data_IF_509280614138
#
_entry.id   IF_509280614138
#
_cell.length_a   1.000
_cell.length_b   1.000
_cell.length_c   1.000
_cell.angle_alpha   90.00
_cell.angle_beta   90.00
_cell.angle_gamma   90.00
#
_symmetry.space_group_name_H-M   'P 1'
#
loop_
_entity.id
_entity.type
_entity.pdbx_description
1 polymer ?
#
# COMPACT_ATOMS: atom_id res chain seq x y z
N UNK A 1 8.13 18.80 11.72
CA UNK A 1 7.63 17.41 12.46
C UNK A 1 6.35 18.13 12.14
N UNK A 2 5.19 17.32 12.00
CA UNK A 2 3.80 17.72 11.88
C UNK A 2 3.69 18.32 13.56
N UNK A 3 2.77 19.41 13.83
CA UNK A 3 2.97 19.78 15.24
C UNK A 3 1.17 18.90 15.34
N UNK A 4 1.43 17.88 16.30
CA UNK A 4 0.29 17.18 16.86
C UNK A 4 0.27 17.14 18.88
N UNK A 5 -0.77 18.29 19.30
CA UNK A 5 -0.75 18.14 20.76
C UNK A 5 -0.88 16.97 21.36
N UNK A 6 -1.25 15.73 21.03
CA UNK A 6 -1.20 14.73 21.55
C UNK A 6 -0.32 14.06 22.02
N UNK A 7 1.01 14.16 21.41
CA UNK A 7 2.17 13.04 21.21
C UNK A 7 2.21 11.97 20.91
N UNK A 8 0.78 10.89 20.37
CA UNK A 8 0.43 10.28 20.03
C UNK A 8 0.62 9.87 18.33
N UNK A 9 0.75 8.65 18.18
CA UNK A 9 0.25 8.63 16.42
C UNK A 9 -0.97 8.23 15.86
N UNK A 10 -1.27 8.98 14.97
CA UNK A 10 -2.57 8.50 14.73
C UNK A 10 -3.22 7.53 14.90
N UNK A 11 -2.35 6.57 14.71
CA UNK A 11 -3.03 4.91 15.21
C UNK A 11 -3.07 4.95 16.59
N UNK A 12 -2.91 5.51 17.67
CA UNK A 12 -3.19 5.59 18.74
C UNK A 12 -4.69 6.06 19.33
N UNK A 13 -5.46 5.04 20.36
CA UNK A 13 -6.43 5.40 20.40
C UNK A 13 -6.66 7.03 21.22
N UNK A 14 -7.08 7.95 20.63
CA UNK A 14 -6.71 9.08 21.53
C UNK A 14 -8.22 9.24 22.75
N UNK A 15 -7.96 8.92 23.67
CA UNK A 15 -9.19 9.06 24.71
C UNK A 15 -9.00 10.24 25.61
N UNK A 16 -10.34 10.34 26.18
CA UNK A 16 -10.89 11.31 27.04
C UNK A 16 -9.79 12.39 27.68
N UNK A 17 -8.90 11.67 28.73
CA UNK A 17 -7.75 12.21 29.21
C UNK A 17 -6.45 13.03 28.20
N UNK A 18 -6.62 12.60 26.43
CA UNK A 18 -5.65 12.84 25.93
C UNK A 18 -6.61 14.22 25.60
N UNK A 19 -7.64 14.76 25.68
CA UNK A 19 -8.65 16.38 25.35
C UNK A 19 -7.81 17.09 26.31
N UNK A 20 -8.21 16.63 27.74
CA UNK A 20 -7.53 17.84 28.60
C UNK A 20 -6.36 18.31 27.97
N UNK A 21 -4.82 17.84 27.78
CA UNK A 21 -4.04 18.02 27.43
C UNK A 21 -4.20 19.72 26.55
N UNK A 22 -5.37 19.79 25.71
CA UNK A 22 -5.31 21.08 25.12
C UNK A 22 -5.84 22.25 25.85
N UNK A 23 -6.65 22.13 26.67
CA UNK A 23 -6.36 23.02 27.74
C UNK A 23 -5.44 22.84 29.07
N UNK A 24 -5.21 22.22 29.54
CA UNK A 24 -3.80 22.24 30.64
C UNK A 24 -2.93 23.06 29.52
N UNK A 25 -2.19 22.53 28.30
CA UNK A 25 -1.56 23.37 27.73
C UNK A 25 -1.69 25.07 27.38
N UNK A 26 -2.95 25.09 27.56
CA UNK A 26 -3.43 26.42 27.12
C UNK A 26 -3.24 26.72 25.24
N UNK A 27 -3.50 25.02 24.59
CA UNK A 27 -3.50 25.03 23.23
C UNK A 27 -4.31 26.14 22.42
N UNK A 28 -3.53 27.26 21.48
CA UNK A 28 -4.82 27.86 20.57
C UNK A 28 -4.98 27.29 19.44
N UNK A 29 -5.94 27.93 18.66
CA UNK A 29 -6.07 27.79 17.11
C UNK A 29 -5.17 28.12 16.42
N UNK A 30 -5.02 28.14 15.53
CA UNK A 30 -3.30 28.43 14.56
C UNK A 30 -3.49 28.07 13.32
N UNK A 31 -2.20 27.77 12.45
CA UNK A 31 -1.85 26.56 11.46
C UNK A 31 -2.42 25.51 11.56
N UNK A 32 -2.54 24.71 12.73
CA UNK A 32 -2.36 23.06 12.93
C UNK A 32 -3.75 22.73 13.73
N UNK A 33 -4.64 23.51 14.11
CA UNK A 33 -5.34 23.42 14.83
C UNK A 33 -7.18 24.28 14.41
N UNK A 34 -8.10 23.74 14.31
CA UNK A 34 -9.10 24.58 14.62
C UNK A 34 -10.05 23.83 15.96
N UNK A 35 -10.72 24.80 16.36
CA UNK A 35 -11.65 24.07 17.06
C UNK A 35 -13.18 24.67 16.71
N UNK A 36 -14.43 24.07 17.33
CA UNK A 36 -15.27 24.24 17.07
C UNK A 36 -16.21 24.11 18.26
N UNK A 37 -17.13 24.57 19.17
CA UNK A 37 -17.89 23.77 19.71
C UNK A 37 -19.32 23.00 19.33
N UNK A 38 -19.41 22.89 18.21
CA UNK A 38 -20.76 22.20 17.86
C UNK A 38 -20.08 22.10 16.32
N UNK A 39 -20.94 21.45 15.67
CA UNK A 39 -20.98 21.30 13.87
C UNK A 39 -21.43 22.16 13.51
N UNK A 40 -21.20 23.18 12.86
CA UNK A 40 -21.65 23.94 12.39
C UNK A 40 -22.67 23.52 11.28
N UNK A 41 -23.78 23.94 11.07
CA UNK A 41 -24.80 23.61 10.14
C UNK A 41 -24.61 23.85 8.36
N UNK A 42 -23.88 25.14 8.43
CA UNK A 42 -23.26 25.55 6.98
C UNK A 42 -22.29 24.73 6.53
N UNK A 43 -22.41 23.26 5.87
CA UNK A 43 -21.61 22.46 5.39
C UNK A 43 -20.53 23.75 4.78
N UNK A 44 -21.21 24.52 3.73
CA UNK A 44 -19.44 25.41 3.15
C UNK A 44 -18.26 25.59 4.40
N UNK A 45 -18.90 26.23 5.45
CA UNK A 45 -17.91 26.78 6.35
C UNK A 45 -16.54 25.38 6.68
N UNK A 46 -17.59 24.13 7.00
CA UNK A 46 -16.72 22.95 7.23
C UNK A 46 -15.45 22.63 6.17
N UNK A 47 -16.41 22.74 4.97
CA UNK A 47 -15.45 22.67 3.77
C UNK A 47 -14.22 23.15 3.75
N UNK A 48 -14.91 24.67 3.91
CA UNK A 48 -13.92 25.77 4.17
C UNK A 48 -12.57 25.58 5.24
N UNK A 49 -12.83 25.42 6.32
CA UNK A 49 -11.91 24.89 7.34
C UNK A 49 -11.03 22.91 7.31
N UNK A 50 -11.74 22.40 6.50
CA UNK A 50 -10.59 21.32 5.96
C UNK A 50 -10.02 21.24 4.91
N UNK A 51 -10.74 21.99 3.87
CA UNK A 51 -9.89 22.77 2.41
C UNK A 51 -8.46 23.38 3.02
N UNK A 52 -9.02 24.41 4.17
CA UNK A 52 -7.50 24.90 4.44
C UNK A 52 -6.49 24.68 5.13
N UNK A 53 -7.14 23.36 6.18
CA UNK A 53 -5.82 22.56 6.69
C UNK A 53 -5.10 22.29 5.81
N UNK A 54 -5.68 20.99 5.07
CA UNK A 54 -4.96 20.46 3.69
C UNK A 54 -4.00 21.15 2.64
N UNK A 55 -4.64 22.28 2.54
CA UNK A 55 -3.85 23.20 1.90
C UNK A 55 -2.71 23.76 2.53
N UNK A 56 -2.73 23.90 3.36
CA UNK A 56 -1.50 24.71 4.31
C UNK A 56 -0.55 23.77 4.89
N UNK A 57 -0.73 22.65 6.13
CA UNK A 57 0.35 21.84 7.10
C UNK A 57 -0.38 20.90 7.29
N UNK A 58 -1.51 20.48 6.69
CA UNK A 58 -2.56 19.71 7.81
C UNK A 58 -3.10 20.09 9.27
N UNK A 59 -3.52 19.29 9.75
CA UNK A 59 -3.79 19.52 11.15
C UNK A 59 -4.74 19.10 11.64
N UNK A 60 -5.33 19.32 12.60
CA UNK A 60 -6.22 19.00 13.50
C UNK A 60 -7.79 19.90 13.42
N UNK A 61 -8.99 19.18 13.22
CA UNK A 61 -10.23 19.84 13.19
C UNK A 61 -10.76 19.41 14.19
N UNK A 62 -11.13 19.81 15.57
CA UNK A 62 -12.06 19.20 16.71
C UNK A 62 -13.17 19.96 17.17
N UNK A 63 -14.49 19.39 16.95
CA UNK A 63 -15.69 19.54 17.53
C UNK A 63 -16.38 19.22 19.11
N UNK A 64 -16.53 20.03 19.48
CA UNK A 64 -16.71 19.74 21.13
C UNK A 64 -15.77 20.70 21.84
N UNK A 65 -14.85 21.47 21.56
CA UNK A 65 -14.10 22.49 22.10
C UNK A 65 -14.55 23.78 22.47
N UNK A 66 -14.81 24.41 23.70
CA UNK A 66 -14.95 25.40 24.28
C UNK A 66 -13.81 26.53 23.79
N UNK A 67 -13.60 27.72 23.39
CA UNK A 67 -12.29 29.19 23.22
C UNK A 67 -13.05 29.97 23.68
N UNK A 68 -11.89 30.64 24.42
CA UNK A 68 -11.94 32.01 24.64
C UNK A 68 -11.98 33.20 23.56
N UNK A 69 -11.61 34.49 24.12
CA UNK A 69 -11.80 35.32 22.88
C UNK A 69 -10.15 35.12 22.22
N UNK A 70 -9.39 34.57 22.49
CA UNK A 70 -7.76 34.26 22.42
C UNK A 70 -8.11 33.25 21.60
N UNK A 71 -9.02 32.27 21.67
CA UNK A 71 -9.03 30.98 20.60
C UNK A 71 -8.48 29.61 21.21
N UNK A 72 -8.16 30.32 22.81
CA UNK A 72 -7.39 28.89 23.41
C UNK A 72 -8.23 28.18 24.01
N UNK A 73 -8.47 26.80 23.78
CA UNK A 73 -9.54 25.71 24.66
C UNK A 73 -9.71 25.90 25.97
N UNK A 74 -10.54 26.37 26.32
CA UNK A 74 -11.27 26.17 27.54
C UNK A 74 -11.50 25.47 28.42
N UNK A 75 -12.31 24.21 27.43
CA UNK A 75 -13.32 23.22 28.10
C UNK A 75 -12.97 22.37 26.96
N UNK A 76 -14.11 21.00 27.46
CA UNK A 76 -14.08 19.66 26.49
C UNK A 76 -15.41 19.42 27.02
N UNK A 77 -16.31 20.34 25.93
CA UNK A 77 -17.91 20.32 26.61
C UNK A 77 -18.48 19.08 25.84
N UNK A 78 -17.87 18.81 24.29
CA UNK A 78 -18.69 17.85 23.75
C UNK A 78 -20.01 18.47 22.80
N UNK A 79 -20.58 17.49 22.50
CA UNK A 79 -21.97 17.93 21.66
C UNK A 79 -23.05 16.45 21.87
N UNK A 80 -23.97 16.49 21.89
CA UNK A 80 -25.02 15.62 22.44
C UNK A 80 -24.93 14.48 20.75
N UNK A 81 -25.17 13.48 21.08
CA UNK A 81 -25.63 12.28 20.24
C UNK A 81 -27.36 12.85 18.95
N UNK A 82 -27.98 13.36 20.42
CA UNK A 82 -29.41 14.18 19.08
C UNK A 82 -28.58 15.07 18.54
N UNK A 83 -27.76 15.87 18.28
CA UNK A 83 -27.09 16.85 17.71
C UNK A 83 -26.84 16.47 16.55
N UNK A 84 -25.79 15.53 16.49
CA UNK A 84 -25.50 14.53 15.08
C UNK A 84 -25.06 13.03 15.36
N UNK A 85 -25.94 12.08 15.30
CA UNK A 85 -25.93 10.46 15.49
C UNK A 85 -24.55 10.09 14.54
N UNK A 86 -24.55 10.67 13.78
CA UNK A 86 -22.75 9.65 12.64
C UNK A 86 -22.03 11.19 12.45
N UNK A 87 -21.50 12.34 13.12
CA UNK A 87 -20.18 12.92 12.76
C UNK A 87 -19.42 12.32 11.72
N UNK A 88 -19.12 11.27 12.25
CA UNK A 88 -18.15 10.60 11.01
C UNK A 88 -18.57 10.49 9.47
N UNK A 89 -19.89 9.82 9.37
CA UNK A 89 -20.16 10.19 7.67
C UNK A 89 -20.37 11.56 7.45
N UNK A 90 -21.48 11.98 8.00
CA UNK A 90 -21.38 13.71 8.03
C UNK A 90 -19.61 14.20 7.19
N UNK A 91 -19.05 14.46 8.28
CA UNK A 91 -17.43 14.63 7.54
C UNK A 91 -17.28 14.17 5.82
N UNK A 92 -17.70 12.47 6.21
CA UNK A 92 -16.93 12.18 4.81
C UNK A 92 -17.40 12.98 3.88
N UNK A 93 -19.09 12.58 3.79
CA UNK A 93 -20.33 12.69 2.67
C UNK A 93 -19.70 14.51 2.78
N UNK A 94 -20.07 15.23 3.30
CA UNK A 94 -19.35 16.76 2.99
C UNK A 94 -18.02 16.83 2.57
N UNK A 95 -16.63 16.33 2.22
CA UNK A 95 -15.85 16.61 2.23
C UNK A 95 -16.10 15.61 0.41
N UNK A 96 -16.50 14.95 0.42
CA UNK A 96 -17.26 14.32 -1.27
C UNK A 96 -17.40 14.97 -1.75
N UNK A 97 -18.56 16.09 -1.00
CA UNK A 97 -19.59 17.07 -2.02
C UNK A 97 -19.02 18.42 -2.07
N UNK A 98 -18.51 18.87 -1.37
CA UNK A 98 -17.97 19.99 -1.35
C UNK A 98 -16.49 20.78 -1.53
N UNK A 99 -15.46 19.78 -1.62
CA UNK A 99 -13.82 19.37 -1.98
C UNK A 99 -13.65 19.07 -2.83
N UNK A 100 -12.93 19.22 -4.03
CA UNK A 100 -12.39 18.69 -5.11
C UNK A 100 -11.07 19.04 -5.28
N UNK A 101 -9.70 18.04 -5.37
CA UNK A 101 -10.05 16.93 -5.07
C UNK A 101 -10.42 16.43 -4.05
N UNK A 102 -10.84 15.11 -3.43
CA UNK A 102 -11.27 14.66 -1.91
C UNK A 102 -10.14 14.96 -1.35
N UNK A 103 -9.64 15.73 0.03
CA UNK A 103 -8.71 15.34 0.67
C UNK A 103 -8.81 14.18 1.45
N UNK A 104 -7.44 13.19 1.96
CA UNK A 104 -7.46 12.45 3.44
C UNK A 104 -7.68 13.28 4.06
N UNK A 105 -8.80 12.57 5.43
CA UNK A 105 -8.88 12.49 6.32
C UNK A 105 -9.25 11.25 7.27
N UNK A 106 -8.98 11.85 8.81
CA UNK A 106 -9.11 10.23 9.58
C UNK A 106 -9.80 11.06 10.68
N UNK A 107 -11.75 11.00 10.66
CA UNK A 107 -12.35 11.01 11.51
C UNK A 107 -12.35 10.35 12.85
N UNK A 108 -12.12 10.71 14.26
CA UNK A 108 -12.70 9.49 15.16
C UNK A 108 -13.56 10.59 16.29
N UNK A 109 -14.28 9.61 16.85
CA UNK A 109 -15.42 9.96 18.00
C UNK A 109 -15.08 9.08 19.05
N UNK A 110 -14.73 10.01 20.17
CA UNK A 110 -14.43 9.97 21.27
C UNK A 110 -15.72 10.86 22.45
N UNK A 111 -16.09 9.46 23.08
CA UNK A 111 -17.39 9.32 24.19
C UNK A 111 -16.76 9.92 25.77
N UNK A 112 -17.05 11.14 25.73
CA UNK A 112 -16.56 11.65 27.06
C UNK A 112 -17.37 10.82 28.33
N UNK A 113 -16.81 11.20 29.85
CA UNK A 113 -18.16 10.43 30.32
C UNK A 113 -19.17 10.81 30.63
N UNK A 114 -19.49 11.93 30.30
CA UNK A 114 -20.66 12.20 30.30
C UNK A 114 -22.06 11.99 29.42
N UNK A 115 -21.45 10.96 28.32
CA UNK A 115 -22.01 10.19 26.62
C UNK A 115 -21.90 11.78 25.67
N UNK A 116 -21.29 12.68 26.13
CA UNK A 116 -21.31 13.64 24.80
C UNK A 116 -20.20 12.67 24.21
N UNK A 117 -20.39 13.73 23.28
CA UNK A 117 -18.95 13.38 21.66
C UNK A 117 -18.61 14.54 21.51
N UNK A 118 -16.99 14.44 21.05
CA UNK A 118 -16.01 14.76 20.10
C UNK A 118 -15.27 14.30 19.38
N UNK A 119 -15.82 14.85 18.41
CA UNK A 119 -15.24 14.63 16.66
C UNK A 119 -13.83 15.65 16.56
N UNK A 120 -13.31 14.21 16.51
CA UNK A 120 -11.55 14.78 16.04
C UNK A 120 -11.44 14.40 14.54
N UNK A 121 -11.04 15.55 13.87
CA UNK A 121 -10.59 15.02 12.26
C UNK A 121 -9.37 15.48 12.13
N UNK A 122 -8.40 14.36 11.59
CA UNK A 122 -6.90 14.71 11.49
C UNK A 122 -6.58 14.91 9.58
N UNK A 123 -6.30 15.45 9.35
CA UNK A 123 -5.76 16.26 8.03
C UNK A 123 -4.59 16.00 8.00
N UNK A 124 -4.26 14.58 6.92
CA UNK A 124 -2.59 14.76 6.83
C UNK A 124 -2.00 15.74 6.02
N UNK A 125 -0.46 15.95 6.49
CA UNK A 125 0.45 16.94 5.26
C UNK A 125 0.55 16.27 3.97
N UNK A 126 1.22 16.77 3.03
CA UNK A 126 1.78 15.96 2.00
C UNK A 126 0.44 15.80 1.09
N UNK A 127 -0.18 15.96 1.24
CA UNK A 127 -1.54 15.71 0.40
C UNK A 127 -1.36 16.44 -1.30
N UNK A 128 -2.02 16.10 -2.68
CA UNK A 128 -1.77 17.02 -3.61
C UNK A 128 -2.68 18.10 -3.97
N UNK A 129 -2.27 19.07 -3.41
CA UNK A 129 -3.09 20.31 -3.30
C UNK A 129 -3.04 21.35 -4.96
N UNK A 130 -3.61 22.42 -4.87
CA UNK A 130 -4.51 23.00 -4.13
C UNK A 130 -6.07 21.99 -3.92
N UNK A 131 -6.81 21.89 -2.76
CA UNK A 131 -8.05 21.39 -2.74
C UNK A 131 -9.15 22.73 -2.91
N UNK A 132 -9.84 22.62 -3.82
CA UNK A 132 -10.94 23.40 -4.43
C UNK A 132 -11.98 23.19 -3.59
N UNK A 133 -12.86 24.08 -2.75
CA UNK A 133 -14.20 24.17 -2.07
C UNK A 133 -15.04 24.34 -3.75
N UNK A 134 -16.57 23.77 -2.97
CA UNK A 134 -17.36 23.78 -4.01
C UNK A 134 -17.62 25.66 -4.82
N UNK A 135 -17.40 26.34 -3.98
CA UNK A 135 -17.77 27.62 -4.21
C UNK A 135 -16.90 28.43 -5.55
N UNK A 136 -15.76 27.53 -5.84
CA UNK A 136 -14.21 27.61 -6.72
C UNK A 136 -13.43 27.88 -5.94
N UNK A 137 -13.21 27.96 -4.87
CA UNK A 137 -11.82 28.90 -4.32
C UNK A 137 -11.07 27.87 -3.58
N UNK A 138 -9.64 28.52 -3.40
CA UNK A 138 -8.73 27.98 -2.83
C UNK A 138 -8.23 28.31 -1.04
N UNK A 139 -9.13 27.91 -0.14
CA UNK A 139 -8.63 28.38 0.89
C UNK A 139 -7.29 28.02 1.65
N UNK A 140 -6.69 28.72 2.47
CA UNK A 140 -5.72 28.72 3.11
C UNK A 140 -5.90 29.10 5.04
N UNK A 141 -5.04 28.66 5.83
CA UNK A 141 -4.79 29.22 7.15
C UNK A 141 -3.65 30.36 7.22
N UNK A 142 -4.00 31.71 7.70
CA UNK A 142 -3.09 32.50 7.83
C UNK A 142 -3.00 32.44 9.55
N UNK A 143 -1.88 32.96 10.24
CA UNK A 143 -1.40 32.83 11.56
C UNK A 143 -2.89 33.65 12.53
N UNK A 144 -3.09 34.49 12.17
CA UNK A 144 -3.97 35.40 13.15
C UNK A 144 -5.29 35.67 12.85
N UNK A 145 -5.71 34.75 12.18
CA UNK A 145 -7.28 34.27 11.91
C UNK A 145 -8.12 32.99 12.09
N UNK A 146 -9.20 32.97 12.66
CA UNK A 146 -9.54 31.97 13.16
C UNK A 146 -10.63 31.64 12.39
N UNK A 147 -10.74 32.58 11.07
CA UNK A 147 -11.24 32.41 9.31
C UNK A 147 -10.49 31.75 8.45
N UNK A 148 -10.85 30.87 7.86
CA UNK A 148 -9.74 30.64 6.50
C UNK A 148 -10.10 31.08 5.56
N UNK A 149 -9.01 32.00 4.96
CA UNK A 149 -8.99 32.78 4.13
C UNK A 149 -8.95 32.73 2.56
N UNK A 150 -9.81 32.83 1.72
CA UNK A 150 -9.97 32.59 0.13
C UNK A 150 -8.46 32.70 -0.29
N UNK A 151 -7.36 32.18 -0.68
CA UNK A 151 -6.34 32.67 -1.71
C UNK A 151 -6.51 33.17 -2.93
N UNK A 152 -6.07 34.21 -3.55
CA UNK A 152 -6.19 35.07 -4.74
C UNK A 152 -4.37 35.33 -4.94
N UNK A 153 -3.75 35.49 -4.36
CA UNK A 153 -1.90 35.91 -4.58
C UNK A 153 -1.76 34.57 -5.26
N UNK A 154 -1.14 35.37 -6.73
CA UNK A 154 -0.51 34.19 -7.78
C UNK A 154 1.01 33.58 -7.01
N UNK A 155 1.93 34.58 -6.95
CA UNK A 155 2.51 33.28 -6.48
C UNK A 155 2.22 32.28 -5.26
N UNK A 156 1.43 32.29 -4.24
CA UNK A 156 0.92 31.19 -3.37
C UNK A 156 0.31 30.52 -3.77
N UNK A 157 -0.62 30.64 -4.74
CA UNK A 157 -1.51 29.96 -5.79
C UNK A 157 -0.26 28.72 -6.60
N UNK A 158 0.88 29.23 -7.11
CA UNK A 158 1.61 28.67 -7.99
C UNK A 158 2.40 27.86 -6.98
N UNK A 159 3.04 28.23 -6.10
CA UNK A 159 3.43 27.45 -4.82
C UNK A 159 2.58 26.18 -4.48
N UNK A 160 1.62 25.85 -3.93
CA UNK A 160 0.54 25.33 -3.66
C UNK A 160 0.56 24.40 -4.94
N UNK A 161 0.57 24.58 -6.26
CA UNK A 161 0.29 23.71 -7.57
C UNK A 161 2.09 23.21 -7.31
N UNK A 162 2.58 23.78 -7.20
CA UNK A 162 4.50 23.14 -7.18
C UNK A 162 4.02 22.09 -6.02
N UNK A 163 3.75 22.25 -4.96
CA UNK A 163 3.44 21.41 -4.05
C UNK A 163 2.79 20.24 -3.87
N UNK A 164 1.78 20.30 -4.73
CA UNK A 164 0.74 19.04 -5.56
C UNK A 164 1.72 18.47 -6.24
N UNK A 165 2.01 18.74 -7.44
CA UNK A 165 3.18 18.37 -8.07
C UNK A 165 4.10 17.72 -7.62
N UNK A 166 5.13 18.28 -6.66
CA UNK A 166 6.04 17.45 -6.19
C UNK A 166 5.50 16.40 -5.29
N UNK A 167 4.70 16.56 -4.58
CA UNK A 167 4.30 15.13 -3.89
C UNK A 167 3.63 14.06 -4.77
N UNK A 168 2.77 14.29 -5.94
CA UNK A 168 2.84 13.91 -7.14
C UNK A 168 4.42 12.79 -7.16
N UNK A 169 5.17 13.80 -7.90
CA UNK A 169 6.46 13.23 -8.39
C UNK A 169 7.00 12.12 -6.95
N UNK A 170 6.91 12.14 -5.93
CA UNK A 170 7.35 11.70 -4.77
C UNK A 170 7.31 9.84 -5.25
N UNK A 171 6.31 9.53 -5.35
CA UNK A 171 6.00 8.34 -6.00
C UNK A 171 6.33 7.66 -6.69
N UNK A 172 6.44 8.13 -7.91
CA UNK A 172 7.30 8.01 -8.93
C UNK A 172 9.05 8.19 -8.89
N UNK A 173 9.19 9.01 -8.30
CA UNK A 173 10.43 9.00 -8.14
C UNK A 173 10.88 7.99 -7.12
N UNK A 174 9.95 7.80 -6.22
CA UNK A 174 10.13 6.46 -5.53
C UNK A 174 10.41 5.26 -6.14
N UNK A 175 9.71 4.82 -7.37
CA UNK A 175 9.46 4.23 -8.10
C UNK A 175 10.33 3.93 -9.24
N UNK A 176 11.64 4.62 -8.44
CA UNK A 176 13.03 4.09 -9.70
C UNK A 176 13.53 3.22 -9.31
N UNK A 177 14.44 1.90 -10.35
CA UNK A 177 15.49 0.94 -9.66
C UNK A 177 16.98 1.49 -9.54
N UNK A 178 17.32 1.71 -8.75
CA UNK A 178 18.57 2.48 -8.70
C UNK A 178 19.49 0.93 -8.53
N UNK A 179 19.18 0.22 -8.44
CA UNK A 179 20.26 -1.28 -8.40
C UNK A 179 21.28 -1.02 -9.66
N UNK A 180 22.38 -1.88 -9.30
CA UNK A 180 23.05 -2.23 -10.48
C UNK A 180 23.06 -3.55 -10.92
N UNK A 181 23.17 -4.17 -11.89
CA UNK A 181 23.09 -5.80 -12.46
C UNK A 181 24.38 -5.97 -13.24
N UNK A 182 25.14 -6.87 -12.54
CA UNK A 182 26.34 -7.44 -13.48
C UNK A 182 26.13 -8.25 -14.61
N UNK A 183 26.90 -8.77 -15.44
CA UNK A 183 26.28 -9.06 -16.91
C UNK A 183 26.13 -10.54 -15.81
N UNK A 184 26.68 -11.76 -15.08
CA UNK A 184 25.80 -12.52 -14.95
C UNK A 184 24.61 -12.53 -14.53
N UNK A 185 23.89 -11.70 -13.82
CA UNK A 185 22.62 -11.63 -13.39
C UNK A 185 21.70 -11.27 -14.58
N UNK A 186 21.75 -11.26 -15.38
CA UNK A 186 20.80 -11.34 -16.59
C UNK A 186 19.60 -11.97 -16.40
N UNK A 187 18.86 -11.77 -15.11
CA UNK A 187 17.69 -12.80 -14.99
C UNK A 187 16.90 -11.50 -15.67
N UNK A 188 15.21 -12.16 -15.40
CA UNK A 188 14.18 -11.34 -14.96
C UNK A 188 13.63 -11.00 -14.03
N UNK A 189 13.15 -9.68 -13.55
CA UNK A 189 12.82 -9.83 -12.58
C UNK A 189 11.23 -8.73 -12.79
N UNK A 190 10.47 -9.24 -11.49
CA UNK A 190 9.59 -8.45 -11.03
C UNK A 190 9.87 -7.93 -9.91
N UNK A 191 9.22 -6.21 -10.26
CA UNK A 191 9.92 -5.10 -9.15
C UNK A 191 8.24 -4.35 -8.61
N UNK A 192 7.71 -4.82 -7.71
CA UNK A 192 6.87 -3.72 -6.73
C UNK A 192 7.11 -3.30 -5.86
N UNK A 193 6.67 -2.04 -5.96
CA UNK A 193 6.74 -0.71 -5.01
C UNK A 193 5.36 -0.43 -4.43
N UNK A 194 5.45 -0.18 -3.07
CA UNK A 194 4.42 -0.23 -2.54
C UNK A 194 4.20 1.43 -1.51
N UNK A 195 3.72 2.29 -1.58
CA UNK A 195 3.66 3.12 -0.69
C UNK A 195 2.48 3.25 0.48
N UNK A 196 2.11 3.64 1.48
CA UNK A 196 1.19 3.76 2.51
C UNK A 196 0.79 5.09 2.09
N UNK A 197 -0.54 5.74 1.61
CA UNK A 197 -1.14 6.93 1.51
C UNK A 197 -2.52 7.13 2.13
N UNK A 198 -2.13 7.90 2.63
CA UNK A 198 -1.37 9.50 2.44
C UNK A 198 0.04 9.33 2.55
N UNK A 199 1.71 9.68 1.92
CA UNK A 199 2.55 9.74 2.12
C UNK A 199 2.80 10.75 3.62
N UNK A 200 2.15 11.58 4.40
CA UNK A 200 2.36 11.84 4.93
C UNK A 200 2.66 11.12 6.81
N UNK A 201 2.38 10.27 6.99
CA UNK A 201 1.90 9.46 7.77
C UNK A 201 3.25 9.15 8.78
N UNK A 202 3.09 8.63 9.81
CA UNK A 202 4.07 8.34 10.45
C UNK A 202 5.62 8.08 10.56
N UNK A 203 6.53 8.36 10.68
CA UNK A 203 7.99 7.87 10.54
C UNK A 203 8.44 6.90 11.12
N UNK A 204 8.51 5.62 10.30
CA UNK A 204 9.19 4.40 10.91
C UNK A 204 10.35 4.15 11.44
N UNK A 205 10.81 5.63 12.32
CA UNK A 205 12.07 5.57 12.47
C UNK A 205 13.05 4.30 13.71
N UNK A 206 11.74 3.86 13.89
CA UNK A 206 11.98 2.38 14.87
C UNK A 206 13.00 1.51 13.99
N UNK A 207 12.77 1.17 12.63
CA UNK A 207 12.91 0.11 11.46
C UNK A 207 14.49 0.06 11.71
N UNK A 208 14.95 1.21 11.57
CA UNK A 208 16.73 1.10 11.78
C UNK A 208 17.72 0.86 13.08
N UNK A 209 17.31 -0.03 14.03
CA UNK A 209 17.35 -0.51 15.18
C UNK A 209 18.15 -1.99 15.24
N UNK A 210 18.89 -2.32 15.60
CA UNK A 210 19.23 -3.64 15.54
C UNK A 210 18.58 -5.00 16.16
N UNK A 211 18.32 -4.86 17.35
CA UNK A 211 16.92 -5.34 17.93
C UNK A 211 15.46 -5.32 16.11
N UNK A 212 15.41 -4.74 15.88
CA UNK A 212 14.17 -4.30 14.97
C UNK A 212 14.49 -5.14 13.73
N UNK A 213 15.88 -5.32 13.34
CA UNK A 213 16.36 -5.90 12.10
C UNK A 213 16.52 -7.06 12.51
N UNK A 214 16.58 -8.00 14.06
CA UNK A 214 16.84 -9.31 13.98
C UNK A 214 15.31 -10.02 14.14
N UNK A 215 14.19 -9.17 14.74
CA UNK A 215 13.19 -9.48 15.10
C UNK A 215 12.52 -9.19 13.57
N UNK A 216 12.85 -8.81 12.47
CA UNK A 216 11.94 -8.38 11.06
C UNK A 216 13.13 -10.23 10.92
N UNK A 217 14.01 -10.28 10.48
CA UNK A 217 14.70 -11.55 10.13
C UNK A 217 14.07 -12.89 11.02
N UNK A 218 13.79 -12.70 12.25
CA UNK A 218 13.04 -13.94 12.67
C UNK A 218 11.69 -14.20 12.22
N UNK A 219 10.98 -12.76 12.34
CA UNK A 219 9.61 -12.58 11.69
C UNK A 219 9.66 -13.92 10.37
N UNK A 220 10.27 -13.14 9.21
CA UNK A 220 10.73 -13.72 7.88
C UNK A 220 10.73 -15.33 7.88
N UNK A 221 11.38 -15.73 8.95
CA UNK A 221 11.55 -17.28 8.86
C UNK A 221 10.03 -18.05 9.44
N UNK A 222 8.90 -17.10 9.62
CA UNK A 222 7.92 -18.02 10.54
C UNK A 222 6.87 -18.29 9.59
N UNK A 223 5.83 -18.96 9.82
CA UNK A 223 4.71 -19.16 8.60
C UNK A 223 4.16 -17.93 8.62
N UNK A 224 4.21 -17.40 7.49
CA UNK A 224 2.98 -16.70 7.14
C UNK A 224 1.69 -16.76 7.00
N UNK A 225 0.70 -15.81 7.74
CA UNK A 225 -0.83 -16.20 7.72
C UNK A 225 -1.69 -15.34 6.49
N UNK A 226 -2.14 -15.92 5.21
CA UNK A 226 -2.57 -15.22 4.52
C UNK A 226 -4.31 -14.87 4.94
N UNK A 227 -4.67 -14.00 5.01
CA UNK A 227 -6.35 -13.88 5.53
C UNK A 227 -6.84 -14.00 4.56
N UNK A 228 -8.02 -15.06 4.43
CA UNK A 228 -8.44 -15.29 3.07
C UNK A 228 -10.10 -14.87 3.63
N UNK A 229 -10.82 -14.42 2.21
CA UNK A 229 -12.34 -14.13 2.23
C UNK A 229 -13.17 -15.47 1.78
N UNK A 230 -14.34 -15.33 2.68
CA UNK A 230 -15.84 -16.06 2.80
C UNK A 230 -15.88 -17.40 1.99
N UNK A 231 -14.90 -17.64 1.11
CA UNK A 231 -14.47 -19.43 0.43
C UNK A 231 -14.09 -20.67 1.71
N UNK A 232 -13.35 -19.91 2.48
CA UNK A 232 -12.58 -20.53 3.41
C UNK A 232 -12.44 -20.64 4.29
N UNK A 233 -12.79 -21.38 5.40
CA UNK A 233 -13.22 -21.64 7.33
C UNK A 233 -11.78 -20.93 7.43
N UNK A 234 -10.42 -21.35 7.34
CA UNK A 234 -8.71 -20.67 7.82
C UNK A 234 -8.19 -20.06 7.07
N UNK A 235 -7.56 -19.59 7.80
CA UNK A 235 -6.31 -18.57 6.15
C UNK A 235 -5.55 -19.33 6.09
N UNK A 236 -4.95 -18.89 4.56
CA UNK A 236 -3.97 -20.07 4.11
C UNK A 236 -2.36 -19.69 5.15
N UNK A 237 -1.59 -20.63 5.16
CA UNK A 237 -0.43 -20.82 5.98
C UNK A 237 0.04 -20.81 4.89
N UNK A 238 1.00 -19.70 4.33
CA UNK A 238 2.22 -19.89 3.43
C UNK A 238 3.75 -20.37 4.16
N UNK A 239 4.22 -20.91 3.16
CA UNK A 239 5.78 -21.20 3.74
C UNK A 239 6.70 -20.01 4.32
N UNK A 240 8.13 -20.09 4.99
CA UNK A 240 8.76 -19.30 5.47
C UNK A 240 9.14 -18.46 3.86
N UNK A 241 9.82 -17.04 4.21
CA UNK A 241 10.74 -16.29 3.50
C UNK A 241 12.26 -16.30 3.49
N UNK A 242 12.73 -16.91 4.53
CA UNK A 242 13.69 -17.54 4.94
C UNK A 242 14.42 -15.68 4.27
N UNK A 243 14.03 -14.67 4.85
CA UNK A 243 15.27 -13.42 4.45
C UNK A 243 16.43 -13.88 5.85
N UNK A 244 17.19 -14.15 5.32
CA UNK A 244 19.04 -14.32 6.01
C UNK A 244 20.05 -13.15 6.05
N UNK A 245 19.79 -12.22 5.83
CA UNK A 245 20.57 -10.66 5.53
C UNK A 245 19.63 -9.42 5.44
N UNK A 246 19.79 -8.53 6.79
CA UNK A 246 19.82 -7.40 6.60
C UNK A 246 20.98 -5.91 6.76
N UNK A 247 20.47 -4.96 6.27
CA UNK A 247 21.16 -3.99 6.14
C UNK A 247 20.30 -2.79 6.23
N UNK A 248 21.13 -1.91 6.69
CA UNK A 248 20.27 -0.57 6.52
C UNK A 248 21.56 0.85 5.97
N UNK A 249 20.42 1.27 5.30
CA UNK A 249 21.20 2.43 4.27
C UNK A 249 20.37 3.34 5.17
N UNK A 250 21.09 5.16 4.78
CA UNK A 250 20.27 6.44 5.44
C UNK A 250 19.34 6.54 5.28
N UNK A 251 18.61 5.68 4.42
CA UNK A 251 17.01 5.85 4.41
C UNK A 251 15.99 4.53 4.27
N UNK A 252 16.65 3.91 4.37
CA UNK A 252 16.01 2.76 4.51
C UNK A 252 16.88 1.32 5.04
N UNK A 253 15.67 0.62 5.41
CA UNK A 253 16.59 -1.38 5.35
C UNK A 253 16.21 -2.18 4.48
N UNK A 254 16.87 -2.99 3.95
CA UNK A 254 17.12 -3.95 3.21
C UNK A 254 17.20 -5.21 3.66
N UNK A 255 16.08 -6.29 3.48
CA UNK A 255 16.05 -7.91 4.01
C UNK A 255 16.44 -8.63 2.65
N UNK A 256 17.17 -9.46 2.58
CA UNK A 256 17.43 -10.35 1.67
C UNK A 256 17.50 -11.74 1.79
N UNK A 257 16.74 -12.62 0.86
CA UNK A 257 17.65 -13.87 0.58
C UNK A 257 18.68 -14.07 -0.01
N UNK A 258 19.64 -14.62 0.38
CA UNK A 258 21.57 -14.43 0.19
C UNK A 258 21.69 -16.13 -0.25
N UNK A 259 22.28 -16.60 -0.71
CA UNK A 259 23.11 -17.65 -0.58
C UNK A 259 25.07 -17.24 -0.32
N UNK A 260 25.65 -17.80 0.20
CA UNK A 260 27.38 -17.28 0.22
C UNK A 260 27.81 -16.97 -0.72
N UNK A 261 27.41 -18.22 -1.64
CA UNK A 261 28.55 -18.09 -3.27
C UNK A 261 27.82 -17.15 -4.08
N UNK A 262 26.78 -16.10 -3.79
CA UNK A 262 25.93 -15.42 -4.23
C UNK A 262 25.50 -13.93 -3.56
N UNK A 263 26.41 -13.74 -2.66
CA UNK A 263 26.35 -12.64 -1.57
C UNK A 263 26.07 -11.24 -2.49
N UNK A 264 27.24 -11.57 -3.70
CA UNK A 264 27.46 -10.02 -4.00
C UNK A 264 26.17 -10.09 -5.39
N UNK A 265 25.84 -10.67 -5.33
CA UNK A 265 24.41 -10.88 -6.56
C UNK A 265 23.41 -10.54 -6.09
N UNK A 266 22.04 -9.20 -6.72
CA UNK A 266 21.07 -9.49 -6.24
C UNK A 266 19.69 -10.32 -6.24
N UNK A 267 18.93 -9.85 -5.34
CA UNK A 267 18.22 -11.85 -4.64
C UNK A 267 17.22 -10.81 -4.51
N UNK A 268 16.11 -12.07 -4.23
CA UNK A 268 15.02 -11.88 -3.38
C UNK A 268 14.93 -10.65 -2.29
N UNK A 269 14.52 -9.59 -2.44
CA UNK A 269 14.42 -8.43 -1.48
C UNK A 269 13.29 -7.52 -1.26
N UNK A 270 13.14 -7.21 0.03
CA UNK A 270 12.17 -6.29 0.19
C UNK A 270 13.17 -5.15 1.14
N UNK A 271 13.07 -3.56 0.63
CA UNK A 271 13.62 -2.51 1.03
C UNK A 271 12.32 -1.85 1.59
N UNK A 272 12.39 -1.27 2.99
CA UNK A 272 11.34 -0.89 3.16
C UNK A 272 12.30 0.94 4.23
N UNK A 273 11.35 2.19 3.62
CA UNK A 273 12.14 3.54 4.29
C UNK A 273 11.78 3.73 5.66
N UNK A 274 12.17 5.08 5.74
CA UNK A 274 11.75 5.91 6.77
C UNK A 274 9.90 6.19 6.80
N UNK A 275 9.71 6.30 5.62
CA UNK A 275 7.62 6.89 5.43
C UNK A 275 7.35 5.05 5.14
N UNK A 276 7.71 4.03 5.37
CA UNK A 276 7.13 2.97 5.28
C UNK A 276 7.13 2.54 3.89
N UNK A 277 7.56 3.04 2.84
CA UNK A 277 7.33 2.76 2.06
C UNK A 277 8.19 1.29 1.38
N UNK A 278 7.62 0.71 0.36
CA UNK A 278 8.06 -0.95 0.24
C UNK A 278 8.58 -0.83 -1.46
N UNK A 279 10.28 -1.59 -1.48
CA UNK A 279 10.40 -1.93 -2.81
C UNK A 279 10.66 -3.64 -3.01
N UNK A 280 9.57 -4.46 -3.43
CA UNK A 280 9.94 -5.89 -3.55
C UNK A 280 10.31 -5.96 -4.67
N UNK A 281 11.58 -6.65 -4.96
CA UNK A 281 12.27 -7.34 -6.00
C UNK A 281 12.12 -8.79 -6.11
N UNK A 282 11.57 -9.50 -7.00
CA UNK A 282 11.38 -10.87 -7.30
C UNK A 282 11.93 -11.41 -8.78
N UNK A 283 13.03 -12.67 -8.38
CA UNK A 283 14.20 -13.08 -9.66
C UNK A 283 12.66 -13.60 -10.74
N UNK A 284 12.64 -13.73 -11.60
CA UNK A 284 11.99 -14.75 -12.23
C UNK A 284 12.91 -15.66 -12.58
N UNK A 285 12.89 -16.79 -12.25
CA UNK A 285 13.66 -17.86 -12.52
C UNK A 285 12.69 -18.85 -13.93
N UNK A 286 13.72 -18.99 -15.05
CA UNK A 286 13.10 -20.05 -15.72
C UNK A 286 12.99 -21.24 -15.08
N UNK A 287 11.85 -22.13 -15.53
CA UNK A 287 11.61 -23.33 -15.58
C UNK A 287 12.78 -24.03 -16.46
N UNK A 288 13.69 -24.92 -16.15
CA UNK A 288 14.45 -25.85 -17.06
C UNK A 288 13.13 -27.13 -17.21
N UNK A 289 12.49 -27.30 -18.29
CA UNK A 289 11.65 -28.53 -18.59
C UNK A 289 13.07 -29.60 -19.10
N UNK A 290 13.47 -30.24 -18.15
CA UNK A 290 14.36 -31.83 -18.14
C UNK A 290 13.28 -32.76 -18.12
N UNK A 291 13.25 -34.08 -18.66
CA UNK A 291 12.70 -35.27 -18.49
C UNK A 291 12.54 -35.46 -17.18
N UNK A 292 12.49 -35.53 -16.36
CA UNK A 292 12.37 -35.63 -14.85
C UNK A 292 11.09 -34.37 -14.12
N UNK A 293 11.31 -33.06 -14.53
CA UNK A 293 10.53 -31.85 -14.31
C UNK A 293 9.19 -32.26 -15.27
N UNK A 294 9.28 -32.83 -16.46
CA UNK A 294 8.18 -33.50 -17.72
C UNK A 294 7.12 -34.54 -16.94
N UNK A 295 7.93 -35.16 -15.85
CA UNK A 295 7.39 -36.61 -15.32
C UNK A 295 6.20 -35.56 -14.36
N UNK A 296 6.83 -34.61 -13.57
CA UNK A 296 6.33 -33.55 -12.64
C UNK A 296 4.87 -33.33 -12.72
N UNK A 297 4.42 -32.93 -14.25
CA UNK A 297 3.14 -32.08 -14.66
C UNK A 297 2.09 -32.81 -14.26
N UNK A 298 1.47 -32.44 -13.91
CA UNK A 298 -0.29 -33.12 -13.18
C UNK A 298 -1.20 -33.26 -14.53
N UNK A 299 -0.98 -32.03 -15.02
CA UNK A 299 -2.39 -31.81 -16.35
C UNK A 299 -1.86 -32.62 -17.32
N UNK A 300 -2.73 -33.56 -18.12
CA UNK A 300 -2.40 -34.23 -19.30
C UNK A 300 -2.66 -32.87 -20.38
N UNK A 301 -3.38 -32.07 -20.43
CA UNK A 301 -3.21 -31.07 -21.41
C UNK A 301 -2.43 -29.83 -21.52
N UNK A 302 -1.67 -29.75 -20.00
CA UNK A 302 -0.34 -29.27 -19.96
C UNK A 302 0.94 -29.93 -20.66
N UNK A 303 0.68 -31.28 -20.48
CA UNK A 303 2.05 -31.93 -20.15
C UNK A 303 1.68 -31.93 -21.88
N UNK A 304 0.96 -32.67 -23.40
CA UNK A 304 1.30 -32.30 -24.16
C UNK A 304 1.57 -31.17 -24.68
N UNK A 305 0.87 -30.05 -24.62
CA UNK A 305 1.68 -28.94 -24.98
C UNK A 305 3.34 -28.70 -24.71
N UNK A 306 3.92 -29.18 -23.16
CA UNK A 306 5.24 -28.52 -23.45
C UNK A 306 5.74 -29.79 -24.15
N UNK A 307 5.40 -31.04 -23.69
CA UNK A 307 6.24 -32.20 -24.70
C UNK A 307 6.30 -31.86 -25.93
N UNK A 308 5.49 -31.32 -26.75
CA UNK A 308 5.74 -31.23 -27.72
C UNK A 308 6.83 -29.99 -28.07
N UNK A 309 6.93 -29.47 -27.25
CA UNK A 309 7.65 -27.99 -27.34
C UNK A 309 9.29 -28.74 -27.61
N UNK A 310 9.37 -29.43 -26.25
CA UNK A 310 10.67 -29.59 -25.63
C UNK A 310 10.93 -30.74 -26.90
N UNK A 311 10.23 -31.50 -27.59
CA UNK A 311 11.06 -32.64 -28.39
C UNK A 311 10.70 -31.87 -30.06
N UNK A 312 10.15 -30.39 -30.08
CA UNK A 312 10.94 -29.78 -31.43
C UNK A 312 11.68 -28.76 -31.12
N UNK A 313 12.21 -28.70 -29.36
CA UNK A 313 13.06 -27.74 -29.99
C UNK A 313 14.53 -28.31 -29.54
N UNK A 314 14.02 -29.82 -29.85
CA UNK A 314 15.95 -30.68 -30.33
C UNK A 314 16.21 -30.36 -31.82
N UNK A 315 15.37 -29.95 -32.56
CA UNK A 315 15.75 -29.94 -34.07
C UNK A 315 16.30 -28.29 -34.21
N UNK A 316 17.27 -27.46 -33.48
CA UNK A 316 18.15 -26.45 -33.77
C UNK A 316 16.97 -24.89 -33.92
N UNK A 317 15.82 -24.82 -33.41
CA UNK A 317 15.19 -23.97 -33.24
C UNK A 317 15.80 -22.74 -32.06
N UNK A 318 16.51 -21.62 -32.65
CA UNK A 318 16.94 -20.76 -31.66
C UNK A 318 15.99 -19.93 -30.96
N UNK A 319 14.45 -20.51 -30.73
CA UNK A 319 13.48 -19.57 -29.99
C UNK A 319 13.35 -19.89 -28.43
N UNK A 320 14.22 -19.55 -28.05
CA UNK A 320 14.36 -19.92 -26.45
C UNK A 320 13.54 -19.45 -25.61
N UNK A 321 11.77 -20.01 -25.48
CA UNK A 321 11.01 -19.21 -24.72
C UNK A 321 11.49 -19.69 -23.10
N UNK A 322 11.09 -18.62 -22.31
CA UNK A 322 11.52 -19.05 -20.82
C UNK A 322 10.36 -19.38 -20.12
N UNK A 323 9.80 -20.51 -19.79
CA UNK A 323 8.60 -20.47 -18.86
C UNK A 323 9.21 -20.05 -17.63
N UNK A 324 8.06 -19.25 -16.73
CA UNK A 324 8.03 -19.00 -15.36
C UNK A 324 6.65 -19.81 -14.88
N UNK A 325 6.93 -19.92 -13.14
CA UNK A 325 5.92 -20.45 -12.69
C UNK A 325 4.72 -19.17 -11.67
N UNK A 326 3.95 -18.90 -12.78
CA UNK A 326 3.07 -17.59 -12.36
C UNK A 326 2.21 -17.89 -11.25
N UNK A 327 2.22 -19.43 -10.49
CA UNK A 327 1.40 -19.41 -9.32
C UNK A 327 2.45 -19.35 -8.28
N UNK A 328 3.62 -20.20 -8.31
CA UNK A 328 4.78 -19.89 -7.25
C UNK A 328 4.68 -18.26 -6.97
N UNK A 329 4.96 -17.43 -8.07
CA UNK A 329 5.29 -16.17 -8.06
C UNK A 329 4.26 -15.15 -7.47
N UNK A 330 2.92 -15.58 -7.33
CA UNK A 330 1.24 -15.26 -7.12
C UNK A 330 1.71 -15.60 -5.26
N UNK A 331 2.33 -16.46 -5.46
CA UNK A 331 2.22 -17.21 -3.63
C UNK A 331 3.20 -16.50 -2.82
N UNK A 332 3.99 -15.77 -4.32
CA UNK A 332 5.46 -15.60 -2.81
C UNK A 332 5.37 -13.95 -2.80
N UNK A 333 3.99 -13.27 -3.82
CA UNK A 333 3.93 -11.84 -4.00
C UNK A 333 2.54 -11.89 -2.33
N UNK A 334 2.25 -12.65 -2.70
CA UNK A 334 1.06 -12.78 -1.46
C UNK A 334 2.07 -13.26 0.05
N UNK A 335 2.67 -13.78 0.20
CA UNK A 335 3.94 -13.81 1.17
C UNK A 335 4.52 -12.56 1.38
N UNK A 336 4.74 -11.58 0.65
CA UNK A 336 5.90 -10.56 0.65
C UNK A 336 4.60 -9.33 1.55
N UNK A 337 3.89 -8.99 0.66
CA UNK A 337 2.97 -8.35 0.67
C UNK A 337 2.32 -8.42 2.50
N UNK A 338 2.19 -9.89 2.50
CA UNK A 338 1.37 -9.50 3.98
C UNK A 338 2.58 -9.51 4.84
N UNK A 339 3.51 -10.33 4.98
CA UNK A 339 4.75 -9.98 6.09
C UNK A 339 4.92 -8.37 6.01
N UNK A 340 5.48 -7.67 4.56
CA UNK A 340 5.04 -6.11 5.25
C UNK A 340 4.26 -5.38 5.95
N UNK A 341 2.94 -5.55 5.37
CA UNK A 341 1.52 -5.31 6.00
C UNK A 341 1.56 -5.52 7.24
N UNK A 342 1.84 -6.69 8.14
CA UNK A 342 2.17 -7.28 9.15
C UNK A 342 3.16 -6.76 9.99
N UNK A 343 4.40 -7.34 9.76
CA UNK A 343 5.70 -6.82 10.81
C UNK A 343 6.24 -5.49 10.27
N UNK A 344 6.42 -5.40 8.83
CA UNK A 344 6.78 -3.91 8.78
C UNK A 344 5.94 -2.62 8.91
N UNK A 345 4.75 -2.58 8.66
CA UNK A 345 4.13 -1.47 8.78
C UNK A 345 2.87 -1.70 10.24
N UNK A 346 3.02 -3.05 10.58
CA UNK A 346 2.48 -3.05 12.43
C UNK A 346 0.97 -2.79 11.62
N UNK A 347 -0.11 -4.02 12.56
CA UNK A 347 -1.26 -4.24 12.95
C UNK A 347 -1.74 -2.53 13.34
N UNK A 348 -1.39 -2.11 14.17
CA UNK A 348 -2.18 -0.42 14.20
C UNK A 348 -1.65 0.61 13.38
N UNK A 349 -1.74 0.52 12.52
CA UNK A 349 -1.38 1.30 11.12
C UNK A 349 -2.81 1.41 10.28
N UNK A 350 -3.88 2.32 10.70
CA UNK A 350 -4.89 2.71 9.60
C UNK A 350 -4.73 3.01 8.60
N UNK A 351 -3.41 2.85 7.38
CA UNK A 351 -3.97 2.82 6.37
C UNK A 351 -4.83 1.46 5.39
N UNK A 352 -5.91 2.30 4.96
CA UNK A 352 -6.48 1.65 4.30
C UNK A 352 -5.89 1.49 2.61
N UNK A 353 -5.30 3.16 1.97
CA UNK A 353 -4.63 2.85 1.07
C UNK A 353 -3.38 2.77 0.52
N UNK A 354 -3.25 2.36 -0.83
CA UNK A 354 -1.59 2.12 -0.99
C UNK A 354 -1.91 2.97 -2.39
N UNK A 355 -0.69 3.43 -2.68
CA UNK A 355 -0.23 3.92 -4.25
C UNK A 355 0.64 2.03 -4.22
N UNK A 356 0.58 1.90 -5.78
CA UNK A 356 1.01 0.84 -6.31
C UNK A 356 2.19 1.13 -7.66
N UNK A 357 3.02 0.45 -7.54
CA UNK A 357 3.77 0.54 -9.59
C UNK A 357 4.16 -0.98 -9.37
N UNK A 358 4.32 -1.77 -10.46
CA UNK A 358 4.47 -2.78 -10.85
C UNK A 358 5.48 -2.46 -12.20
N UNK A 359 6.45 -3.55 -12.12
CA UNK A 359 7.39 -3.54 -13.07
C UNK A 359 7.86 -4.57 -13.57
N UNK A 360 8.11 -5.37 -14.74
CA UNK A 360 9.02 -6.51 -15.70
C UNK A 360 9.98 -5.97 -16.34
N UNK A 361 10.88 -6.39 -15.73
CA UNK A 361 12.38 -5.65 -16.50
C UNK A 361 12.95 -7.97 -16.59
N UNK A 362 13.80 -7.47 -18.31
CA UNK A 362 14.02 -8.57 -18.42
C UNK A 362 13.35 -9.79 -19.12
N UNK A 363 11.89 -9.42 -19.50
CA UNK A 363 11.42 -10.64 -19.68
C UNK A 363 10.88 -10.83 -21.24
N UNK A 364 11.76 -10.16 -22.31
CA UNK A 364 11.27 -10.36 -23.33
C UNK A 364 11.27 -12.21 -23.57
N UNK A 365 10.45 -12.30 -24.25
CA UNK A 365 10.28 -14.44 -24.63
C UNK A 365 9.35 -14.94 -23.31
N UNK A 366 9.60 -14.58 -22.12
CA UNK A 366 8.97 -14.79 -20.87
C UNK A 366 7.27 -15.46 -21.04
N UNK A 367 7.33 -16.60 -20.52
CA UNK A 367 5.98 -17.52 -20.84
C UNK A 367 5.17 -17.40 -19.03
N UNK A 368 4.40 -17.04 -18.84
CA UNK A 368 3.26 -17.08 -17.88
C UNK A 368 2.93 -18.90 -17.34
N UNK A 369 3.66 -19.89 -16.58
CA UNK A 369 3.24 -20.94 -16.92
C UNK A 369 2.54 -21.27 -15.14
N UNK A 370 1.36 -22.00 -15.53
CA UNK A 370 1.12 -22.78 -13.84
C UNK A 370 0.11 -24.20 -14.77
N UNK A 371 0.57 -25.21 -14.15
CA UNK A 371 -0.06 -26.70 -13.93
C UNK A 371 -1.13 -26.89 -13.51
N UNK A 372 -2.26 -26.31 -14.32
CA UNK A 372 -3.60 -26.88 -14.71
C UNK A 372 -4.53 -26.75 -15.64
N UNK A 373 -5.42 -27.15 -15.74
CA UNK A 373 -6.24 -27.73 -17.26
C UNK A 373 -6.49 -26.45 -17.81
N UNK A 374 -6.85 -25.48 -17.11
CA UNK A 374 -7.07 -24.26 -17.60
C UNK A 374 -6.09 -23.62 -18.48
N UNK A 375 -4.71 -23.96 -17.70
CA UNK A 375 -3.58 -22.86 -18.50
C UNK A 375 -3.39 -23.44 -20.48
N UNK A 376 -3.31 -25.29 -20.56
CA UNK A 376 -3.45 -26.26 -21.13
C UNK A 376 -4.68 -25.68 -22.14
N UNK A 377 -6.30 -25.53 -21.73
CA UNK A 377 -6.74 -24.91 -22.96
C UNK A 377 -6.81 -23.53 -23.36
N UNK A 378 -6.54 -23.14 -22.03
CA UNK A 378 -6.44 -21.42 -22.83
C UNK A 378 -5.02 -21.12 -23.77
N UNK A 379 -3.53 -22.17 -24.07
CA UNK A 379 -3.07 -22.33 -25.10
C UNK A 379 -3.36 -23.05 -26.14
N UNK A 380 -4.34 -23.69 -26.00
CA UNK A 380 -5.18 -24.73 -26.99
C UNK A 380 -6.09 -23.41 -28.05
N UNK A 381 -6.39 -22.76 -27.43
CA UNK A 381 -7.78 -21.48 -27.92
C UNK A 381 -6.55 -20.50 -28.46
N UNK A 382 -5.75 -19.61 -27.72
CA UNK A 382 -5.45 -18.33 -27.84
C UNK A 382 -3.81 -18.77 -28.19
N UNK A 383 -2.75 -19.83 -28.25
CA UNK A 383 -1.40 -19.91 -28.32
C UNK A 383 -0.71 -19.37 -27.01
N UNK A 384 0.77 -19.53 -27.15
CA UNK A 384 1.15 -19.03 -25.54
C UNK A 384 1.05 -17.30 -25.31
N UNK A 385 0.85 -17.40 -24.51
CA UNK A 385 0.76 -15.92 -24.03
C UNK A 385 2.26 -15.51 -24.06
N UNK A 386 3.22 -15.43 -24.63
CA UNK A 386 4.84 -15.01 -25.10
C UNK A 386 5.19 -13.26 -24.54
N UNK A 387 5.22 -13.25 -23.55
CA UNK A 387 5.71 -11.77 -23.32
C UNK A 387 7.15 -11.00 -24.73
N UNK A 388 6.51 -10.06 -25.12
CA UNK A 388 7.08 -9.62 -26.23
C UNK A 388 7.44 -8.55 -25.99
N UNK A 389 7.56 -7.82 -24.86
CA UNK A 389 8.31 -6.77 -24.49
C UNK A 389 9.18 -6.98 -23.43
N UNK A 390 10.74 -6.34 -23.27
CA UNK A 390 11.75 -6.38 -22.31
C UNK A 390 11.04 -6.28 -20.93
N UNK A 391 10.74 -4.95 -21.53
CA UNK A 391 10.72 -3.95 -20.26
C UNK A 391 9.15 -3.72 -20.02
N UNK A 392 8.13 -4.00 -19.12
CA UNK A 392 6.57 -3.69 -19.00
C UNK A 392 6.62 -2.88 -17.68
N UNK A 393 6.04 -1.70 -17.49
CA UNK A 393 5.71 -1.00 -16.57
C UNK A 393 4.21 -0.98 -16.39
N UNK A 394 3.92 -1.38 -15.52
CA UNK A 394 1.98 -0.92 -15.38
C UNK A 394 1.87 0.59 -14.52
N UNK A 395 1.03 1.04 -15.28
CA UNK A 395 1.10 2.45 -15.02
C UNK A 395 2.04 3.49 -15.69
N UNK A 396 1.88 3.99 -16.86
CA UNK A 396 2.71 5.66 -17.44
C UNK A 396 2.73 6.81 -16.30
N UNK A 397 3.96 7.34 -16.78
CA UNK A 397 3.96 8.56 -15.64
C UNK A 397 3.23 9.40 -16.22
N UNK A 398 2.36 9.65 -14.85
CA UNK A 398 1.24 10.95 -15.45
C UNK A 398 -0.26 10.37 -15.07
N UNK A 399 -0.26 8.69 -15.96
CA UNK A 399 -1.61 8.37 -15.18
C UNK A 399 -1.68 8.46 -13.10
N UNK A 400 -3.59 9.24 -12.85
CA UNK A 400 -3.53 9.49 -11.78
C UNK A 400 -3.69 8.04 -10.89
N UNK A 401 -2.79 7.75 -10.50
CA UNK A 401 -2.25 7.17 -8.75
C UNK A 401 -4.15 6.09 -8.73
N UNK A 402 -3.45 5.08 -9.19
CA UNK A 402 -4.06 3.80 -8.64
C UNK A 402 -3.85 3.75 -7.04
N UNK A 403 -4.37 4.32 -6.29
CA UNK A 403 -5.18 4.14 -4.77
C UNK A 403 -5.70 2.42 -4.38
N UNK A 404 -5.04 1.59 -3.94
CA UNK A 404 -5.88 0.29 -3.35
C UNK A 404 -6.28 0.68 -2.49
N UNK A 405 -7.84 0.74 -2.47
CA UNK A 405 -8.62 1.37 -1.06
C UNK A 405 -8.63 0.41 -0.44
N UNK A 406 -7.89 -0.89 0.34
CA UNK A 406 -7.76 -2.11 0.92
C UNK A 406 -6.63 -2.57 0.93
N UNK A 407 -6.40 -2.70 2.89
CA UNK A 407 -5.68 -3.37 3.13
C UNK A 407 -5.19 -4.65 3.06
N UNK A 408 -6.29 -5.76 2.90
CA UNK A 408 -6.37 -7.49 2.78
C UNK A 408 -6.85 -7.20 1.39
N UNK A 409 -6.79 -6.59 0.64
CA UNK A 409 -7.04 -7.19 -0.74
C UNK A 409 -5.65 -6.72 -1.57
N UNK A 410 -4.83 -5.97 -1.07
CA UNK A 410 -3.72 -5.36 -1.67
C UNK A 410 -2.56 -6.33 -2.62
N UNK A 411 -2.77 -7.48 -2.03
CA UNK A 411 -2.15 -8.41 -2.78
C UNK A 411 -2.96 -9.39 -3.88
N UNK A 412 -3.91 -9.33 -3.55
CA UNK A 412 -4.60 -9.91 -4.37
C UNK A 412 -4.67 -8.87 -6.19
N UNK A 413 -4.87 -7.81 -5.85
CA UNK A 413 -4.69 -6.51 -6.64
C UNK A 413 -3.61 -6.51 -7.56
N UNK A 414 -2.12 -6.92 -6.97
CA UNK A 414 -1.33 -7.47 -7.43
C UNK A 414 -1.11 -8.48 -8.12
N UNK A 415 -1.34 -9.50 -7.71
CA UNK A 415 -1.32 -10.54 -8.52
C UNK A 415 -2.31 -10.81 -9.92
N UNK A 416 -3.39 -10.26 -9.83
CA UNK A 416 -4.29 -9.92 -10.77
C UNK A 416 -3.53 -9.03 -11.81
N UNK A 417 -2.90 -8.00 -11.46
CA UNK A 417 -2.44 -7.07 -12.44
C UNK A 417 -0.90 -7.44 -13.24
N UNK A 418 -0.27 -8.67 -12.55
CA UNK A 418 0.40 -9.41 -12.66
C UNK A 418 0.24 -10.39 -13.49
N UNK A 419 -0.60 -10.77 -13.63
CA UNK A 419 -1.53 -11.96 -15.01
C UNK A 419 -1.77 -11.12 -16.10
N UNK A 420 -2.46 -10.09 -15.77
CA UNK A 420 -2.57 -9.39 -17.09
C UNK A 420 -1.26 -8.69 -18.20
N UNK A 421 -0.08 -8.50 -16.64
CA UNK A 421 1.32 -7.84 -16.99
C UNK A 421 2.06 -8.88 -18.21
N UNK A 422 1.42 -10.32 -17.71
CA UNK A 422 1.57 -11.25 -18.50
C UNK A 422 1.02 -12.11 -20.13
N UNK A 423 0.16 -10.99 -20.03
CA UNK A 423 -0.92 -11.45 -21.46
C UNK A 423 -1.71 -12.16 -20.62
N UNK A 424 -2.40 -12.79 -19.53
CA UNK A 424 -3.68 -13.79 -19.56
C UNK A 424 -5.01 -12.59 -19.20
N UNK A 425 -5.98 -13.20 -20.14
CA UNK A 425 -6.77 -12.23 -19.85
C UNK A 425 -7.72 -12.50 -18.36
N UNK A 426 -8.19 -11.65 -17.88
CA UNK A 426 -9.09 -10.85 -15.95
C UNK A 426 -9.93 -12.61 -15.88
N UNK A 427 -10.70 -12.88 -17.17
CA UNK A 427 -11.62 -13.89 -16.76
C UNK A 427 -10.83 -15.71 -16.30
N UNK A 428 -9.15 -15.69 -17.16
CA UNK A 428 -8.77 -16.62 -17.04
C UNK A 428 -8.12 -16.48 -15.11
N UNK A 429 -7.25 -15.02 -14.86
CA UNK A 429 -7.07 -14.92 -13.50
C UNK A 429 -7.65 -15.16 -12.45
N UNK A 430 -9.06 -15.12 -12.68
CA UNK A 430 -9.71 -14.99 -11.04
C UNK A 430 -10.19 -16.88 -10.83
N UNK A 431 -10.31 -18.17 -11.99
CA UNK A 431 -10.11 -19.48 -11.57
C UNK A 431 -8.62 -19.61 -11.69
N UNK A 432 -7.67 -19.24 -12.13
CA UNK A 432 -6.34 -20.08 -12.22
C UNK A 432 -5.94 -19.54 -10.47
N UNK A 433 -5.86 -18.34 -10.06
CA UNK A 433 -5.97 -18.07 -8.36
C UNK A 433 -6.35 -18.30 -7.81
N UNK A 434 -7.97 -19.02 -8.00
CA UNK A 434 -8.28 -20.01 -6.86
C UNK A 434 -7.71 -21.19 -6.95
N UNK A 435 -7.84 -21.56 -7.94
CA UNK A 435 -6.45 -23.14 -8.46
C UNK A 435 -5.48 -23.00 -7.53
N UNK A 436 -4.81 -21.81 -7.51
CA UNK A 436 -3.61 -21.70 -6.98
C UNK A 436 -3.48 -22.03 -5.31
N UNK A 437 -4.79 -20.87 -4.58
CA UNK A 437 -4.97 -20.90 -3.64
C UNK A 437 -5.72 -22.18 -2.89
N UNK A 438 -6.44 -23.33 -3.23
CA UNK A 438 -6.51 -24.50 -2.86
C UNK A 438 -5.92 -25.25 -3.19
N UNK A 439 -4.40 -25.23 -3.89
CA UNK A 439 -3.51 -26.12 -4.16
C UNK A 439 -2.92 -25.80 -2.75
N UNK A 440 -2.69 -24.48 -2.34
CA UNK A 440 -1.54 -24.31 -1.14
C UNK A 440 -2.15 -24.51 0.08
N UNK A 441 -3.71 -24.63 -0.06
CA UNK A 441 -4.40 -25.01 1.67
C UNK A 441 -4.53 -26.24 1.67
N UNK A 442 -4.78 -27.29 0.46
CA UNK A 442 -4.36 -28.62 0.36
C UNK A 442 -3.12 -28.89 0.77
N UNK A 443 -2.03 -28.71 0.41
CA UNK A 443 -0.67 -29.07 0.99
C UNK A 443 -0.29 -29.04 2.31
N UNK A 444 -1.24 -27.87 2.70
CA UNK A 444 -0.72 -27.40 4.59
C UNK A 444 -1.67 -28.29 5.02
N UNK A 445 -3.04 -29.03 4.92
CA UNK A 445 -3.79 -30.27 5.52
C UNK A 445 -3.54 -31.38 4.86
N UNK A 446 -2.48 -31.52 3.85
CA UNK A 446 -1.95 -33.09 3.61
C UNK A 446 -1.03 -33.16 4.60
N UNK A 447 0.08 -32.42 4.73
CA UNK A 447 1.25 -32.32 5.91
C UNK A 447 0.64 -32.29 7.27
N UNK A 448 0.02 -31.87 7.63
CA UNK A 448 -0.08 -32.05 8.89
C UNK A 448 -1.23 -32.98 9.50
N UNK A 449 -1.74 -34.32 8.70
CA UNK A 449 -2.16 -35.71 8.16
C UNK A 449 -1.19 -36.96 8.81
N UNK A 450 -0.19 -36.39 8.47
CA UNK A 450 1.18 -37.41 7.78
C UNK A 450 1.90 -37.32 9.32
N UNK A 451 1.70 -36.99 10.29
CA UNK A 451 2.46 -36.76 11.36
C UNK A 451 1.54 -37.03 12.69
N UNK A 452 1.14 -38.12 12.55
CA UNK A 452 0.75 -39.03 13.69
C UNK A 452 1.29 -40.41 14.00
#
# INVERSE_FOLDING_TARGET
MIYNPFEKTINEPIQEVDLEILVTNQIAEGYYIEYKREIPKDKIKIARSLASLANTYGGWYIVGVETDKHNVATAISGFTSESCHDPISVIRDLVKHYINPVPILFPKVITLGNSNLVLIVYIPDQQETPFVTKDGRIYRRTHDSSDPVPEADRYTLDRLFERGREVSRQFTNFSRDERTFSQAEKDAWLKIYIAPYPTGSPKFSFLFSESTLENLLAASKKPIKIPLFDSFEKPIILGHLELNTACTTPTSIILRQTNIEYEAFNSLSIEIDRLGRAKIFIPLQPIQFMQNILSEIRSPVVYKHIFNRVESDHEESNVLLKFFNIGTTWLLVATLVSFYLEECLNTSTTFTEFQVNLEFDGVWRYVPFYDIDLWGEHVDRFGLPVIMQDYIRFYEEGEKRRIVESRDRLWMYLCHNIGIACGLPPEFLASAFASVLIDAYKSNHTSSKNSL
#
